data_IF_190176797318
#
_entry.id   IF_190176797318
#
_cell.length_a   1.000
_cell.length_b   1.000
_cell.length_c   1.000
_cell.angle_alpha   90.00
_cell.angle_beta   90.00
_cell.angle_gamma   90.00
#
_symmetry.space_group_name_H-M   'P 1'
#
loop_
_entity.id
_entity.type
_entity.pdbx_description
1 polymer ?
#
# COMPACT_ATOMS: atom_id res chain seq x y z
N UNK A 1 11.27 11.57 -16.11
CA UNK A 1 9.81 11.31 -15.35
C UNK A 1 10.62 10.82 -14.12
N UNK A 2 9.83 10.80 -12.75
CA UNK A 2 9.98 10.83 -11.27
C UNK A 2 10.13 8.65 -11.59
N UNK A 3 11.20 8.37 -10.56
CA UNK A 3 11.23 7.25 -10.42
C UNK A 3 10.09 7.02 -9.42
N UNK A 4 9.40 5.76 -9.83
CA UNK A 4 8.08 5.05 -9.38
C UNK A 4 8.32 3.95 -8.78
N UNK A 5 7.48 3.62 -7.20
CA UNK A 5 7.53 2.35 -6.90
C UNK A 5 5.56 2.14 -6.64
N UNK A 6 5.52 1.05 -7.25
CA UNK A 6 4.13 0.68 -7.24
C UNK A 6 4.34 -0.27 -5.76
N UNK A 7 2.64 -0.29 -5.35
CA UNK A 7 2.55 -1.50 -4.25
C UNK A 7 0.96 -1.86 -4.11
N UNK A 8 1.07 -2.92 -4.45
CA UNK A 8 0.39 -3.76 -4.51
C UNK A 8 -0.45 -5.44 -4.21
N UNK A 9 -1.50 -5.96 -4.23
CA UNK A 9 -1.64 -7.15 -4.31
C UNK A 9 -1.07 -8.64 -5.06
N UNK A 10 -0.32 -8.16 -5.97
CA UNK A 10 0.57 -8.87 -6.61
C UNK A 10 -0.09 -9.77 -7.72
N UNK A 11 -1.61 -9.26 -8.57
CA UNK A 11 -1.97 -10.04 -9.29
C UNK A 11 -1.29 -9.57 -10.69
N UNK A 12 -1.38 -10.86 -11.50
CA UNK A 12 -0.67 -11.13 -12.82
C UNK A 12 -0.78 -9.63 -13.64
N UNK A 13 -1.99 -9.54 -13.55
CA UNK A 13 -2.75 -8.24 -14.42
C UNK A 13 -2.05 -7.07 -14.38
N UNK A 14 -2.05 -6.77 -13.25
CA UNK A 14 -0.86 -5.66 -12.35
C UNK A 14 0.37 -5.48 -12.91
N UNK A 15 0.70 -6.57 -12.61
CA UNK A 15 2.18 -6.58 -13.01
C UNK A 15 2.61 -6.70 -14.31
N UNK A 16 2.03 -7.53 -15.37
CA UNK A 16 2.13 -7.11 -16.82
C UNK A 16 1.77 -5.81 -17.01
N UNK A 17 0.94 -4.94 -16.55
CA UNK A 17 0.43 -3.72 -16.44
C UNK A 17 1.48 -2.51 -16.53
N UNK A 18 1.86 -2.93 -15.20
CA UNK A 18 2.60 -2.06 -15.01
C UNK A 18 4.15 -2.04 -15.46
N UNK A 19 4.43 -3.45 -15.40
CA UNK A 19 5.85 -3.74 -17.08
C UNK A 19 5.69 -3.47 -18.08
N UNK A 20 4.46 -3.11 -18.53
CA UNK A 20 4.19 -2.80 -19.62
C UNK A 20 4.79 -0.85 -19.67
N UNK A 21 3.89 -0.35 -18.89
CA UNK A 21 3.53 1.47 -19.17
C UNK A 21 4.82 2.21 -18.19
N UNK A 22 4.98 1.13 -16.71
CA UNK A 22 5.84 1.50 -16.52
C UNK A 22 7.52 0.85 -16.25
N UNK A 23 8.49 0.52 -17.31
CA UNK A 23 9.01 -0.46 -17.56
C UNK A 23 10.59 -0.38 -16.67
N UNK A 24 10.42 0.85 -16.16
CA UNK A 24 11.64 1.87 -15.26
C UNK A 24 11.20 1.64 -13.65
N UNK A 25 10.16 1.04 -13.58
CA UNK A 25 9.24 1.25 -11.96
C UNK A 25 9.74 0.19 -11.27
N UNK A 26 9.80 0.06 -9.96
CA UNK A 26 9.69 -0.63 -9.23
C UNK A 26 8.37 -1.19 -8.49
N UNK A 27 8.41 -2.82 -7.98
CA UNK A 27 7.43 -2.97 -7.91
C UNK A 27 7.09 -4.11 -6.79
N UNK A 28 6.48 -3.71 -5.48
CA UNK A 28 6.65 -4.01 -4.19
C UNK A 28 4.74 -4.94 -4.03
N UNK A 29 4.63 -6.07 -3.54
CA UNK A 29 3.74 -6.53 -2.76
C UNK A 29 3.37 -5.70 -1.53
N UNK A 30 2.09 -5.48 -1.88
CA UNK A 30 1.42 -4.85 -0.04
C UNK A 30 1.38 -5.83 1.24
N UNK A 31 2.20 -6.02 1.78
CA UNK A 31 2.80 -6.65 3.15
C UNK A 31 1.10 -7.20 3.54
N UNK A 32 0.27 -6.20 3.38
CA UNK A 32 -1.32 -6.84 4.27
C UNK A 32 -1.89 -7.79 3.62
N UNK A 33 -1.58 -8.44 2.15
CA UNK A 33 -2.29 -9.39 1.75
C UNK A 33 -0.96 -10.67 1.23
N UNK A 34 -0.21 -10.48 2.13
CA UNK A 34 1.19 -11.23 2.49
C UNK A 34 0.81 -12.01 3.92
N UNK A 35 0.29 -10.81 4.94
CA UNK A 35 -0.36 -11.21 6.10
C UNK A 35 -1.45 -11.83 6.28
N UNK A 36 -2.72 -11.44 5.29
CA UNK A 36 -3.65 -11.73 5.31
C UNK A 36 -3.71 -13.53 4.70
N UNK A 37 -3.04 -13.80 3.67
CA UNK A 37 -2.65 -14.93 3.19
C UNK A 37 -1.78 -15.81 4.21
N UNK A 38 -1.07 -15.67 5.35
CA UNK A 38 -0.30 -16.15 6.31
C UNK A 38 -0.73 -16.32 7.62
N UNK A 39 -2.21 -15.30 7.67
CA UNK A 39 -2.67 -15.38 9.09
C UNK A 39 -4.09 -16.35 8.81
N UNK A 40 -4.55 -16.50 7.70
CA UNK A 40 -5.76 -18.13 7.08
C UNK A 40 -4.85 -19.23 6.76
N UNK A 41 -3.45 -19.24 6.83
CA UNK A 41 -2.96 -20.65 6.21
C UNK A 41 -2.72 -21.45 7.38
N UNK A 42 -1.77 -20.73 8.49
CA UNK A 42 -1.16 -20.97 9.54
C UNK A 42 -2.22 -21.19 10.82
N UNK A 43 -3.48 -19.98 10.86
CA UNK A 43 -4.23 -19.55 12.18
C UNK A 43 -3.22 -18.89 12.82
N UNK A 44 -2.25 -18.39 13.09
CA UNK A 44 -0.81 -18.12 14.14
C UNK A 44 -0.62 -16.46 14.54
N UNK A 45 -0.86 -15.81 15.41
CA UNK A 45 -0.37 -14.28 14.88
C UNK A 45 1.18 -14.17 15.27
N UNK A 46 1.92 -14.93 16.49
CA UNK A 46 3.02 -14.80 16.39
C UNK A 46 3.44 -14.94 15.28
N UNK A 47 3.37 -15.66 14.05
CA UNK A 47 4.25 -15.91 12.95
C UNK A 47 3.75 -14.55 11.90
N UNK A 48 2.47 -14.28 12.09
CA UNK A 48 2.17 -12.59 11.69
C UNK A 48 3.53 -11.43 11.80
N UNK A 49 3.00 -11.57 13.11
CA UNK A 49 4.13 -10.68 14.13
C UNK A 49 5.80 -10.65 13.52
N UNK A 50 6.20 -11.75 13.65
CA UNK A 50 7.62 -12.12 13.13
C UNK A 50 7.72 -11.72 11.78
N UNK A 51 6.95 -12.22 11.12
CA UNK A 51 6.66 -11.52 9.17
C UNK A 51 6.60 -10.46 9.18
N UNK A 52 5.75 -9.33 9.87
CA UNK A 52 6.23 -7.97 9.76
C UNK A 52 7.32 -7.21 10.42
N UNK A 53 8.14 -8.16 11.39
CA UNK A 53 9.47 -7.62 11.77
C UNK A 53 10.56 -8.29 10.93
N UNK A 54 10.03 -9.29 10.23
CA UNK A 54 11.08 -9.96 8.78
C UNK A 54 11.26 -8.32 7.84
N UNK A 55 9.71 -8.12 7.88
CA UNK A 55 9.86 -7.45 6.45
C UNK A 55 10.37 -5.31 6.73
N UNK A 56 10.21 -5.15 8.07
CA UNK A 56 10.55 -4.22 8.43
C UNK A 56 12.25 -4.37 8.72
N UNK A 57 12.95 -4.90 8.82
CA UNK A 57 14.09 -5.07 8.92
C UNK A 57 15.54 -4.65 8.05
N UNK A 58 15.61 -3.89 8.47
CA UNK A 58 16.49 -2.68 7.55
C UNK A 58 17.60 -3.41 6.74
N UNK A 59 18.29 -3.99 7.33
CA UNK A 59 19.35 -5.20 6.93
C UNK A 59 19.42 -6.44 6.95
N UNK A 60 20.49 -7.20 5.92
CA UNK A 60 19.83 -8.95 5.31
C UNK A 60 19.86 -9.73 6.99
N UNK A 61 20.93 -9.13 7.38
CA UNK A 61 21.66 -9.57 9.10
C UNK A 61 20.51 -9.54 9.93
N UNK A 62 19.72 -8.95 9.74
CA UNK A 62 18.25 -8.57 10.72
C UNK A 62 16.61 -9.22 10.60
N UNK A 63 16.95 -9.21 9.02
CA UNK A 63 15.75 -10.29 8.27
C UNK A 63 16.04 -11.34 8.49
N UNK A 64 17.55 -12.15 7.99
CA UNK A 64 17.84 -13.25 8.44
C UNK A 64 17.55 -14.22 9.69
N UNK A 65 17.55 -13.28 10.90
CA UNK A 65 17.76 -13.10 12.54
C UNK A 65 15.99 -14.01 12.65
N UNK A 66 15.40 -12.81 11.74
CA UNK A 66 14.06 -12.96 11.96
C UNK A 66 12.90 -14.15 11.06
N UNK A 67 14.12 -14.82 10.03
CA UNK A 67 13.51 -15.95 9.29
C UNK A 67 13.76 -17.08 10.14
N UNK A 68 14.83 -16.91 11.06
CA UNK A 68 15.33 -18.05 11.22
C UNK A 68 13.97 -18.22 12.77
N UNK A 69 13.74 -17.30 13.29
CA UNK A 69 12.78 -16.69 14.29
C UNK A 69 11.48 -17.47 14.01
N UNK A 70 10.94 -17.43 12.53
CA UNK A 70 9.59 -18.26 11.78
C UNK A 70 10.48 -19.62 11.69
N UNK A 71 11.17 -19.95 11.17
CA UNK A 71 11.32 -21.24 11.13
C UNK A 71 11.30 -22.13 11.96
N UNK A 72 11.91 -21.42 13.42
CA UNK A 72 12.12 -22.53 14.90
C UNK A 72 10.16 -22.30 14.90
N UNK A 73 9.56 -21.04 14.85
CA UNK A 73 8.26 -21.22 15.38
C UNK A 73 7.15 -22.41 14.65
N UNK A 74 7.79 -22.38 13.27
CA UNK A 74 7.03 -23.37 12.36
C UNK A 74 7.92 -23.37 11.24
N UNK A 75 8.60 -24.51 10.82
CA UNK A 75 9.20 -24.52 9.55
C UNK A 75 8.50 -25.05 7.82
N UNK A 76 6.95 -25.26 8.50
CA UNK A 76 6.04 -25.33 7.46
C UNK A 76 6.28 -23.80 6.80
N UNK A 77 5.67 -22.54 7.43
CA UNK A 77 5.80 -21.80 7.15
C UNK A 77 6.60 -20.55 6.57
N UNK A 78 8.23 -20.71 7.32
CA UNK A 78 9.14 -20.40 6.49
C UNK A 78 9.40 -20.96 5.23
N UNK A 79 9.37 -22.18 5.35
CA UNK A 79 8.90 -22.75 3.70
C UNK A 79 7.85 -22.22 2.84
N UNK A 80 6.54 -21.84 3.24
CA UNK A 80 5.57 -21.19 2.66
C UNK A 80 6.38 -19.53 2.32
N UNK A 81 6.52 -18.85 3.03
CA UNK A 81 7.21 -17.79 2.99
C UNK A 81 8.31 -17.71 2.14
N UNK A 82 9.15 -18.35 1.98
CA UNK A 82 10.54 -18.27 1.06
C UNK A 82 9.76 -19.10 -0.70
N UNK A 83 8.58 -18.82 -0.70
CA UNK A 83 7.72 -18.83 -2.47
C UNK A 83 7.80 -17.62 -3.06
N UNK A 84 7.99 -16.53 -1.99
CA UNK A 84 7.41 -15.23 -2.04
C UNK A 84 9.07 -14.35 -2.33
N UNK A 85 9.85 -13.79 -3.30
CA UNK A 85 10.92 -13.40 -2.92
C UNK A 85 11.24 -12.12 -2.42
N UNK A 86 12.14 -11.95 -1.58
CA UNK A 86 12.27 -10.93 -0.62
C UNK A 86 12.19 -9.25 -0.69
N UNK A 87 12.77 -9.95 -2.11
CA UNK A 87 12.78 -8.26 -2.77
C UNK A 87 11.23 -7.65 -3.30
N UNK A 88 10.53 -8.62 -3.19
CA UNK A 88 9.21 -8.12 -3.38
C UNK A 88 8.49 -7.76 -1.96
N UNK A 89 8.83 -7.69 -1.06
CA UNK A 89 7.86 -7.44 0.08
C UNK A 89 9.28 -6.65 1.56
N UNK A 90 10.05 -7.13 1.66
CA UNK A 90 11.05 -7.26 2.50
C UNK A 90 11.90 -5.72 2.35
N UNK A 91 12.01 -4.68 3.16
CA UNK A 91 12.98 -3.37 3.06
C UNK A 91 14.54 -3.51 2.98
N UNK A 92 14.81 -4.49 3.47
CA UNK A 92 16.53 -5.31 3.48
C UNK A 92 17.29 -5.47 1.99
N UNK A 93 15.82 -6.42 0.74
CA UNK A 93 16.00 -6.46 -0.63
C UNK A 93 15.51 -5.61 -1.32
N UNK A 94 14.19 -5.11 -0.79
CA UNK A 94 14.09 -4.17 -1.87
C UNK A 94 15.05 -3.03 -2.87
N UNK A 95 14.81 -2.82 -3.66
CA UNK A 95 15.68 -2.01 -4.37
C UNK A 95 15.10 -0.12 -4.90
N UNK A 96 14.19 -0.43 -4.77
CA UNK A 96 13.25 0.79 -4.91
C UNK A 96 13.39 1.72 -4.02
N UNK A 97 12.63 2.95 -3.87
CA UNK A 97 12.68 3.51 -2.84
C UNK A 97 10.90 3.32 -2.26
N UNK A 98 10.19 3.63 -1.00
CA UNK A 98 9.24 3.38 -0.63
C UNK A 98 8.83 4.17 0.42
N UNK A 99 10.14 4.81 1.07
CA UNK A 99 9.78 5.33 2.33
C UNK A 99 9.43 4.78 3.58
N UNK A 100 9.46 3.07 3.89
CA UNK A 100 9.05 2.50 4.78
C UNK A 100 7.83 1.83 5.10
N UNK A 101 6.79 2.32 3.58
CA UNK A 101 5.53 2.05 3.55
C UNK A 101 5.60 0.32 3.14
N UNK A 102 4.75 -0.19 3.66
CA UNK A 102 5.04 -1.68 3.32
C UNK A 102 3.42 -1.95 2.53
N UNK A 103 2.37 -1.21 3.19
CA UNK A 103 1.10 -1.68 2.41
C UNK A 103 0.66 0.18 1.92
N UNK A 104 -0.49 -0.45 0.66
CA UNK A 104 -0.92 0.28 0.03
C UNK A 104 -2.17 0.88 1.03
N UNK A 105 -2.89 2.28 1.07
CA UNK A 105 -4.01 2.89 1.59
C UNK A 105 -5.32 2.22 0.85
N UNK A 106 -5.27 1.55 -0.87
CA UNK A 106 -6.21 1.00 -1.36
C UNK A 106 -7.93 0.58 -0.56
N UNK A 107 -7.36 0.02 0.01
CA UNK A 107 -8.78 -0.33 1.08
C UNK A 107 -9.41 0.72 1.79
N UNK A 108 -9.27 1.91 1.54
CA UNK A 108 -9.37 3.54 2.01
C UNK A 108 -10.30 3.67 1.11
N UNK A 109 -9.53 3.85 -0.06
CA UNK A 109 -10.55 4.50 -0.96
C UNK A 109 -11.29 3.49 -1.57
N UNK A 110 -11.27 2.16 -1.02
CA UNK A 110 -12.11 1.22 -1.50
C UNK A 110 -12.97 1.74 -1.02
N UNK A 111 -13.27 1.96 -0.09
CA UNK A 111 -14.27 1.98 1.37
C UNK A 111 -15.13 3.12 0.58
N UNK A 112 -14.80 4.10 0.70
CA UNK A 112 -14.95 5.29 0.15
C UNK A 112 -15.33 5.37 -1.34
N UNK A 113 -15.22 4.35 -1.98
CA UNK A 113 -15.62 4.39 -3.90
C UNK A 113 -16.97 3.52 -3.80
N UNK A 114 -17.34 2.99 -2.70
CA UNK A 114 -18.09 1.37 -2.47
C UNK A 114 -19.78 1.95 -2.80
N UNK A 115 -20.08 3.18 -2.20
CA UNK A 115 -21.52 3.90 -2.64
C UNK A 115 -21.25 4.77 -3.83
N UNK A 116 -20.13 5.37 -4.09
CA UNK A 116 -19.89 6.16 -5.70
C UNK A 116 -20.48 5.12 -6.48
N UNK A 117 -20.08 3.75 -6.63
CA UNK A 117 -19.80 2.65 -7.57
C UNK A 117 -21.41 2.41 -8.51
N UNK A 118 -21.97 2.48 -7.69
CA UNK A 118 -23.47 2.01 -7.75
C UNK A 118 -24.30 3.13 -8.72
N UNK A 119 -24.07 4.32 -9.40
CA UNK A 119 -24.19 5.99 -9.51
C UNK A 119 -24.01 5.74 -10.89
N UNK A 120 -24.94 6.49 -11.70
CA UNK A 120 -24.18 6.96 -12.91
C UNK A 120 -23.55 7.54 -13.13
N UNK A 121 -22.86 7.87 -14.53
CA UNK A 121 -21.17 7.41 -14.28
C UNK A 121 -20.42 9.30 -14.21
N UNK A 122 -21.99 10.27 -14.27
CA UNK A 122 -21.68 11.95 -13.99
C UNK A 122 -22.15 11.87 -12.63
N UNK A 123 -22.61 10.95 -11.67
CA UNK A 123 -22.39 11.06 -10.29
C UNK A 123 -21.23 10.56 -9.62
N UNK A 124 -20.85 9.31 -10.37
CA UNK A 124 -19.71 8.88 -9.96
C UNK A 124 -17.88 10.20 -9.85
N UNK A 125 -18.19 10.91 -11.28
CA UNK A 125 -17.40 11.92 -11.58
C UNK A 125 -17.51 13.25 -10.30
N UNK A 126 -18.73 13.35 -10.04
CA UNK A 126 -19.46 14.32 -9.41
C UNK A 126 -18.69 14.38 -7.80
N UNK A 127 -19.17 12.43 -7.63
CA UNK A 127 -18.11 12.18 -6.34
C UNK A 127 -17.03 12.19 -6.11
N UNK A 128 -16.47 12.05 -6.94
CA UNK A 128 -15.00 11.69 -6.86
C UNK A 128 -13.88 13.13 -7.18
N UNK A 129 -15.26 13.65 -7.98
CA UNK A 129 -14.30 15.60 -7.63
C UNK A 129 -14.65 15.90 -6.89
N UNK A 130 -15.76 16.08 -6.05
CA UNK A 130 -16.18 16.18 -4.66
C UNK A 130 -15.00 16.06 -3.40
N UNK A 131 -15.04 14.85 -3.12
CA UNK A 131 -13.98 14.36 -2.39
C UNK A 131 -12.30 14.89 -2.65
N UNK A 132 -11.66 14.89 -3.87
CA UNK A 132 -11.04 15.16 -4.44
C UNK A 132 -11.15 16.97 -3.74
N UNK A 133 -11.72 17.91 -4.12
CA UNK A 133 -12.06 18.75 -3.51
C UNK A 133 -11.40 19.21 -2.07
N UNK A 134 -12.83 18.37 -1.27
CA UNK A 134 -12.62 18.44 0.30
C UNK A 134 -11.20 17.66 0.91
N UNK A 135 -10.42 17.04 0.15
CA UNK A 135 -9.01 16.46 0.60
C UNK A 135 -8.28 16.80 0.35
N UNK A 136 -8.42 18.06 -0.62
CA UNK A 136 -7.34 18.75 -1.24
C UNK A 136 -7.41 20.31 0.19
N UNK A 137 -8.68 20.28 0.16
CA UNK A 137 -9.10 21.76 1.34
C UNK A 137 -8.55 21.13 2.61
N UNK A 138 -9.30 20.06 2.94
CA UNK A 138 -8.33 19.31 4.15
C UNK A 138 -6.94 19.34 5.03
N UNK A 139 -6.48 19.07 3.78
CA UNK A 139 -4.72 19.17 3.54
C UNK A 139 -3.89 20.26 3.67
N UNK A 140 -4.42 21.63 3.06
CA UNK A 140 -4.29 22.97 2.96
C UNK A 140 -4.74 23.31 4.36
N UNK A 141 -5.75 23.16 4.93
CA UNK A 141 -6.08 23.57 6.32
C UNK A 141 -4.91 23.17 7.33
N UNK A 142 -5.00 21.36 7.08
CA UNK A 142 -4.22 21.19 8.02
C UNK A 142 -2.49 21.79 8.16
N UNK A 143 -2.02 21.72 6.78
CA UNK A 143 -0.97 22.59 6.56
C UNK A 143 -0.87 23.72 6.95
N UNK A 144 -1.29 24.19 6.83
CA UNK A 144 -1.17 26.00 7.58
C UNK A 144 -0.76 25.86 8.84
N UNK A 145 -0.87 25.00 10.03
CA UNK A 145 -0.95 25.06 11.04
C UNK A 145 0.53 24.40 11.35
N UNK A 146 1.39 24.04 10.66
CA UNK A 146 2.94 23.40 10.64
C UNK A 146 3.74 24.56 10.23
N UNK A 147 4.46 25.05 11.53
CA UNK A 147 5.34 25.84 11.13
C UNK A 147 6.66 25.07 11.34
N UNK A 148 7.55 23.69 11.50
CA UNK A 148 8.02 23.45 11.62
C UNK A 148 8.94 23.05 9.58
N UNK A 149 10.00 23.01 9.59
CA UNK A 149 10.92 22.46 8.04
C UNK A 149 9.82 21.04 7.72
N UNK A 150 10.19 19.96 8.49
CA UNK A 150 9.20 19.02 8.18
C UNK A 150 8.11 18.90 8.18
N UNK A 151 7.27 18.12 7.42
CA UNK A 151 5.88 18.20 7.82
C UNK A 151 5.79 16.96 8.92
N UNK A 152 4.73 17.02 9.90
CA UNK A 152 4.67 16.52 11.30
C UNK A 152 5.15 15.10 11.92
N UNK A 153 4.82 14.23 10.80
CA UNK A 153 5.44 12.67 10.96
C UNK A 153 7.06 12.36 10.91
N UNK A 154 7.43 13.41 10.22
CA UNK A 154 8.63 13.28 9.87
C UNK A 154 9.99 14.25 10.55
N UNK A 155 9.24 15.28 10.92
CA UNK A 155 9.70 15.94 12.23
C UNK A 155 9.80 15.29 13.43
N UNK A 156 8.78 14.56 13.90
CA UNK A 156 8.84 14.11 15.23
C UNK A 156 10.02 13.05 14.73
N UNK A 157 9.61 12.23 13.51
CA UNK A 157 11.36 11.10 13.73
C UNK A 157 12.33 11.53 13.81
N UNK A 158 12.66 13.30 12.96
CA UNK A 158 14.02 14.15 13.22
C UNK A 158 14.43 13.91 14.77
N UNK A 159 13.26 14.69 15.35
CA UNK A 159 13.12 15.37 16.87
C UNK A 159 13.94 14.03 18.10
N UNK A 160 13.12 12.97 17.53
CA UNK A 160 13.61 11.75 18.14
C UNK A 160 15.00 11.05 17.77
N UNK A 161 15.61 11.10 16.55
CA UNK A 161 17.16 11.18 16.02
C UNK A 161 17.77 12.07 16.22
N UNK A 162 17.70 12.88 16.37
CA UNK A 162 18.76 14.12 17.30
C UNK A 162 18.68 13.69 18.82
N UNK A 163 17.45 13.49 19.38
CA UNK A 163 17.38 12.83 21.39
C UNK A 163 18.37 11.99 21.13
N UNK A 164 18.08 10.75 20.23
CA UNK A 164 19.08 9.94 20.30
C UNK A 164 20.60 10.07 20.19
N UNK A 165 21.00 10.92 19.12
CA UNK A 165 22.38 11.19 18.67
C UNK A 165 23.18 11.73 19.99
N UNK A 166 22.37 12.44 20.87
CA UNK A 166 22.95 13.19 22.01
C UNK A 166 24.01 12.09 23.11
N UNK A 167 23.27 11.10 22.64
CA UNK A 167 23.96 10.08 23.85
C UNK A 167 25.55 9.47 23.23
N UNK A 168 25.53 9.13 21.29
CA UNK A 168 26.60 8.45 20.77
C UNK A 168 27.77 9.59 20.99
N UNK A 169 28.52 8.26 20.99
CA UNK A 169 30.31 8.76 20.61
C UNK A 169 30.09 9.12 19.00
N UNK A 170 31.30 10.06 19.00
CA UNK A 170 30.85 9.95 17.06
C UNK A 170 32.94 9.93 16.78
N UNK A 171 33.55 9.22 16.48
CA UNK A 171 34.72 9.30 15.78
C UNK A 171 34.44 9.28 14.40
N UNK A 172 35.42 10.55 13.90
CA UNK A 172 35.99 10.89 12.40
C UNK A 172 36.75 10.07 12.21
N UNK A 173 36.25 9.88 10.76
CA UNK A 173 37.56 8.59 10.00
C UNK A 173 38.19 9.60 8.61
N UNK A 174 37.21 10.33 8.15
CA UNK A 174 37.86 11.42 7.58
C UNK A 174 36.98 12.38 7.37
N UNK A 175 36.90 13.33 6.03
CA UNK A 175 35.72 14.74 5.97
C UNK A 175 34.54 13.83 6.14
N UNK A 176 34.03 12.74 5.37
CA UNK A 176 32.74 12.49 5.14
C UNK A 176 32.23 11.20 5.99
N UNK A 177 33.06 10.37 6.48
CA UNK A 177 33.21 9.38 6.88
C UNK A 177 33.04 9.14 8.59
N UNK A 178 32.36 8.10 9.35
CA UNK A 178 32.51 8.64 10.58
C UNK A 178 32.11 7.35 11.43
N UNK A 179 32.63 6.51 12.44
CA UNK A 179 32.33 5.62 13.00
C UNK A 179 31.51 6.37 14.31
N UNK A 180 29.91 5.81 14.85
CA UNK A 180 29.06 6.16 15.76
C UNK A 180 28.69 5.27 16.58
N UNK A 181 29.35 5.49 17.50
CA UNK A 181 28.90 3.92 18.86
C UNK A 181 28.00 4.76 19.48
N UNK A 182 27.11 3.54 19.53
CA UNK A 182 25.88 3.43 20.52
C UNK A 182 25.76 2.82 22.18
N UNK A 183 25.44 2.27 22.40
CA UNK A 183 25.23 1.60 23.48
C UNK A 183 25.12 0.23 23.30
N UNK A 184 24.62 0.04 22.18
CA UNK A 184 24.42 -1.67 21.26
C UNK A 184 25.11 -1.88 20.38
N UNK A 185 25.60 -0.93 19.44
CA UNK A 185 26.82 -1.52 18.39
C UNK A 185 27.10 0.07 17.65
N UNK A 186 28.22 -0.14 17.16
CA UNK A 186 29.02 0.72 16.17
C UNK A 186 28.26 0.78 14.56
N UNK A 187 27.90 2.19 14.29
CA UNK A 187 27.43 2.02 12.93
C UNK A 187 28.21 2.87 11.89
N UNK A 188 28.76 2.62 10.77
CA UNK A 188 29.87 3.66 9.90
C UNK A 188 28.42 4.17 8.86
N UNK A 189 28.85 5.74 9.19
CA UNK A 189 27.81 6.72 8.54
C UNK A 189 28.98 7.51 7.47
N UNK A 190 28.16 7.54 6.22
CA UNK A 190 28.99 8.64 5.52
C UNK A 190 28.10 9.38 4.89
N UNK A 191 28.39 10.78 5.54
CA UNK A 191 27.32 12.04 5.36
C UNK A 191 27.48 12.56 3.78
N UNK A 192 28.70 12.18 2.80
CA UNK A 192 29.12 12.67 1.57
C UNK A 192 27.70 11.96 0.21
N UNK A 193 27.63 10.27 1.08
CA UNK A 193 26.80 9.67 0.16
C UNK A 193 25.16 9.59 0.91
N UNK A 194 24.91 10.10 2.31
CA UNK A 194 23.97 10.25 2.95
C UNK A 194 23.20 8.68 3.02
N UNK A 195 24.73 7.82 3.66
CA UNK A 195 24.48 6.39 4.25
C UNK A 195 24.56 5.90 5.58
N UNK A 196 24.01 5.06 6.01
CA UNK A 196 24.48 4.37 7.32
C UNK A 196 24.59 3.10 7.04
N UNK A 197 25.09 2.28 7.83
CA UNK A 197 25.08 0.79 7.94
C UNK A 197 24.19 -0.05 8.70
N UNK A 198 23.43 1.26 9.28
CA UNK A 198 22.23 0.85 9.51
C UNK A 198 20.94 0.80 8.57
N UNK A 199 20.90 1.45 7.34
CA UNK A 199 20.05 1.21 6.41
C UNK A 199 19.46 2.36 6.41
N UNK A 200 18.69 3.02 7.44
CA UNK A 200 17.62 3.65 8.04
C UNK A 200 17.54 4.86 7.32
N UNK A 201 18.68 5.39 6.91
CA UNK A 201 18.55 6.64 6.17
C UNK A 201 18.57 6.57 5.02
N UNK A 202 18.87 5.12 4.08
CA UNK A 202 18.90 5.45 2.23
C UNK A 202 17.33 4.67 2.17
N UNK A 203 16.58 3.99 3.36
CA UNK A 203 15.31 3.21 3.27
C UNK A 203 14.15 4.40 3.93
N UNK A 204 14.31 5.27 4.43
CA UNK A 204 13.47 6.13 5.12
C UNK A 204 13.48 7.45 4.13
N UNK A 205 14.66 8.43 3.69
CA UNK A 205 14.99 8.94 3.38
C UNK A 205 15.34 10.62 4.34
N UNK A 206 15.23 10.48 5.12
CA UNK A 206 15.71 11.00 6.79
C UNK A 206 16.57 10.63 7.56
N UNK A 207 17.74 11.30 8.06
CA UNK A 207 19.07 10.31 8.34
C UNK A 207 18.99 10.11 9.96
N UNK A 208 19.13 8.77 10.21
CA UNK A 208 18.87 7.86 11.26
C UNK A 208 19.53 8.67 12.43
N UNK A 209 19.65 8.00 13.80
CA UNK A 209 20.12 8.98 15.10
C UNK A 209 21.84 8.79 14.61
N UNK A 210 22.00 7.82 14.19
CA UNK A 210 23.71 7.66 13.86
C UNK A 210 24.32 8.86 12.80
N UNK A 211 23.70 9.18 11.94
CA UNK A 211 23.87 10.34 10.80
C UNK A 211 23.53 11.41 11.36
N UNK A 212 22.40 11.78 12.26
CA UNK A 212 22.22 13.07 12.80
C UNK A 212 23.37 13.46 13.68
N UNK A 213 23.98 12.02 14.85
CA UNK A 213 25.46 12.64 15.22
C UNK A 213 26.34 12.84 14.46
N UNK A 214 26.98 12.18 13.58
CA UNK A 214 27.84 12.85 12.34
C UNK A 214 27.91 13.86 11.56
N UNK A 215 26.66 14.62 11.44
CA UNK A 215 25.76 15.70 10.81
C UNK A 215 26.31 16.82 11.86
N UNK A 216 25.35 16.67 13.31
CA UNK A 216 26.00 17.27 14.29
C UNK A 216 27.37 17.45 14.69
N UNK A 217 28.01 16.66 14.88
CA UNK A 217 29.55 16.89 14.73
C UNK A 217 30.40 17.77 13.96
N UNK A 218 29.89 17.68 12.97
CA UNK A 218 30.06 18.57 11.74
C UNK A 218 29.26 20.08 12.02
N UNK A 219 28.79 20.40 12.40
CA UNK A 219 27.97 21.55 12.58
C UNK A 219 27.29 21.34 11.37
N UNK A 220 26.65 20.82 10.56
CA UNK A 220 25.55 20.82 9.80
C UNK A 220 24.70 20.74 9.68
N UNK A 221 23.40 21.51 9.21
CA UNK A 221 22.18 21.51 9.56
C UNK A 221 21.40 19.89 8.54
N UNK A 222 21.00 19.39 9.62
CA UNK A 222 20.49 18.05 9.58
C UNK A 222 19.03 18.37 8.67
N UNK A 223 18.28 19.24 8.48
CA UNK A 223 17.34 19.03 7.87
C UNK A 223 17.51 19.33 6.02
N UNK A 224 19.20 19.73 6.19
CA UNK A 224 19.27 19.99 4.40
C UNK A 224 19.81 18.55 4.06
N UNK A 225 19.70 17.43 5.29
CA UNK A 225 19.95 16.08 4.34
C UNK A 225 18.76 15.36 4.58
N UNK A 226 17.93 15.86 4.37
CA UNK A 226 16.28 15.14 4.63
C UNK A 226 15.65 15.27 2.98
N UNK A 227 15.03 13.98 2.34
CA UNK A 227 14.50 13.97 1.46
C UNK A 227 13.49 15.43 1.28
N UNK A 228 13.47 15.81 0.12
CA UNK A 228 12.49 17.32 -0.26
C UNK A 228 11.26 16.48 -0.21
N UNK A 229 10.56 15.71 -0.51
CA UNK A 229 9.06 15.06 -0.25
C UNK A 229 8.78 15.14 1.40
N UNK A 230 9.45 15.06 2.38
CA UNK A 230 8.80 15.60 3.66
C UNK A 230 8.66 17.05 3.92
N UNK A 231 9.32 18.03 3.12
CA UNK A 231 9.03 19.21 3.83
C UNK A 231 7.59 19.58 3.74
N UNK A 232 7.52 20.82 4.73
CA UNK A 232 5.91 21.01 5.09
C UNK A 232 5.64 22.52 3.11
N UNK A 233 7.25 22.44 2.70
CA UNK A 233 6.76 23.44 1.72
C UNK A 233 6.64 22.43 0.45
N UNK A 234 7.02 21.39 0.40
CA UNK A 234 6.47 20.30 -0.80
C UNK A 234 5.50 19.96 -0.45
N UNK A 235 5.05 19.91 0.89
CA UNK A 235 3.62 19.14 1.13
C UNK A 235 2.83 20.41 0.92
N UNK A 236 3.09 21.61 0.96
CA UNK A 236 1.81 22.89 0.76
C UNK A 236 2.15 22.92 -1.23
N UNK A 237 3.06 23.08 -1.43
CA UNK A 237 3.25 22.93 -3.23
C UNK A 237 2.18 21.78 -4.07
N UNK A 238 2.61 20.29 -3.19
CA UNK A 238 1.50 19.47 -3.85
C UNK A 238 -0.12 19.68 -3.82
N UNK A 239 -0.27 20.88 -2.93
CA UNK A 239 -1.94 20.54 -2.66
C UNK A 239 -2.55 21.87 -2.87
N UNK A 240 -1.54 22.78 -3.31
CA UNK A 240 -1.77 24.00 -3.83
C UNK A 240 -2.56 24.65 -4.57
N UNK A 241 -2.66 23.55 -5.99
CA UNK A 241 -3.73 23.48 -6.82
C UNK A 241 -5.18 23.40 -6.20
N UNK A 242 -5.87 23.88 -6.79
CA UNK A 242 -8.01 24.40 -6.60
C UNK A 242 -8.35 22.93 -8.07
N UNK A 243 -9.08 22.16 -7.13
CA UNK A 243 -10.27 21.44 -7.32
C UNK A 243 -11.14 22.26 -7.54
N UNK A 244 -11.41 23.16 -8.75
CA UNK A 244 -12.80 24.41 -9.40
C UNK A 244 -13.70 22.88 -9.10
N UNK A 245 -15.25 23.43 -8.77
CA UNK A 245 -16.51 22.96 -9.09
C UNK A 245 -16.89 22.87 -10.55
N UNK A 246 -17.26 21.97 -10.64
CA UNK A 246 -18.18 21.43 -11.66
C UNK A 246 -19.45 22.59 -12.29
N UNK A 247 -19.71 23.30 -13.32
CA UNK A 247 -20.98 24.04 -13.15
C UNK A 247 -22.21 22.68 -12.94
N UNK A 248 -23.66 23.22 -13.57
CA UNK A 248 -24.31 22.56 -13.42
C UNK A 248 -24.67 22.07 -15.13
N UNK A 249 -25.04 21.25 -15.39
CA UNK A 249 -25.60 20.19 -16.60
C UNK A 249 -26.25 21.24 -17.72
N UNK A 250 -26.77 22.28 -17.34
CA UNK A 250 -27.27 23.56 -17.91
C UNK A 250 -26.16 24.56 -18.13
N UNK A 251 -25.25 24.68 -17.66
CA UNK A 251 -24.44 25.75 -17.97
C UNK A 251 -23.45 25.22 -19.03
N UNK A 252 -22.90 23.77 -19.46
CA UNK A 252 -22.37 23.17 -19.84
C UNK A 252 -22.31 23.59 -21.56
N UNK A 253 -21.34 24.35 -21.81
CA UNK A 253 -20.81 24.27 -23.33
C UNK A 253 -21.07 22.72 -24.15
N UNK A 254 -22.15 23.45 -25.28
CA UNK A 254 -22.31 21.85 -25.87
C UNK A 254 -21.36 22.08 -26.73
N UNK A 255 -20.74 21.10 -27.27
CA UNK A 255 -19.53 20.43 -27.98
C UNK A 255 -20.38 21.11 -29.55
N UNK A 256 -19.25 22.09 -30.00
CA UNK A 256 -20.14 23.42 -31.26
C UNK A 256 -20.02 24.61 -30.86
N UNK A 257 -20.20 25.12 -29.43
CA UNK A 257 -20.72 26.55 -29.44
C UNK A 257 -19.74 27.63 -28.53
N UNK A 258 -18.53 27.09 -29.04
CA UNK A 258 -17.10 27.82 -28.70
C UNK A 258 -16.21 27.70 -29.45
N UNK A 259 -15.39 28.32 -29.49
CA UNK A 259 -13.81 27.68 -30.26
C UNK A 259 -13.67 27.41 -28.93
N UNK A 260 -13.32 26.07 -28.80
CA UNK A 260 -12.54 25.21 -28.32
C UNK A 260 -11.20 25.69 -28.24
N UNK A 261 -10.22 26.40 -27.50
CA UNK A 261 -9.19 26.65 -27.64
C UNK A 261 -8.52 25.31 -28.31
N UNK A 262 -7.71 25.71 -29.16
CA UNK A 262 -7.02 24.52 -29.66
C UNK A 262 -6.08 23.61 -29.31
N UNK A 263 -6.44 22.80 -28.21
CA UNK A 263 -5.70 22.00 -27.38
C UNK A 263 -6.45 20.54 -27.79
N UNK A 264 -4.93 20.44 -28.87
CA UNK A 264 -5.40 18.96 -29.43
C UNK A 264 -5.71 17.62 -29.00
N UNK A 265 -6.42 18.23 -27.14
CA UNK A 265 -6.27 16.54 -26.72
C UNK A 265 -7.88 16.91 -26.58
N UNK A 266 -8.91 17.45 -26.70
CA UNK A 266 -10.16 17.62 -26.18
C UNK A 266 -10.98 15.90 -26.82
N UNK A 267 -10.53 15.07 -26.36
CA UNK A 267 -10.46 13.54 -26.84
C UNK A 267 -11.91 13.02 -26.69
N UNK A 268 -12.66 13.27 -27.18
CA UNK A 268 -14.35 12.10 -27.26
C UNK A 268 -13.76 11.06 -26.37
N UNK A 269 -13.91 11.06 -24.97
CA UNK A 269 -14.28 9.58 -24.23
C UNK A 269 -15.07 8.83 -24.81
N UNK A 270 -15.28 7.70 -25.60
CA UNK A 270 -15.96 7.02 -25.12
C UNK A 270 -16.32 5.70 -24.49
N UNK A 271 -17.35 5.72 -24.28
CA UNK A 271 -17.61 4.69 -23.34
C UNK A 271 -17.33 3.42 -23.36
N UNK A 272 -16.49 2.53 -22.82
CA UNK A 272 -15.37 1.12 -22.86
C UNK A 272 -16.46 0.08 -23.86
N UNK A 273 -15.78 0.10 -24.65
CA UNK A 273 -16.42 -1.50 -25.37
C UNK A 273 -16.33 -2.58 -24.11
N UNK A 274 -17.46 -2.76 -23.51
CA UNK A 274 -17.28 -3.91 -22.35
C UNK A 274 -18.92 -4.58 -22.51
N UNK A 275 -18.50 -6.00 -22.58
CA UNK A 275 -19.92 -7.06 -22.97
C UNK A 275 -20.06 -7.53 -21.31
N UNK A 276 -20.86 -7.05 -20.95
CA UNK A 276 -21.71 -7.40 -19.35
C UNK A 276 -21.75 -8.96 -19.74
N UNK A 277 -21.14 -9.95 -19.04
CA UNK A 277 -21.49 -11.18 -18.48
C UNK A 277 -22.97 -11.99 -18.42
N UNK A 278 -23.52 -12.43 -18.62
CA UNK A 278 -25.05 -12.41 -18.39
C UNK A 278 -25.39 -12.88 -16.81
N UNK A 279 -26.14 -12.87 -16.07
CA UNK A 279 -26.23 -11.92 -14.60
C UNK A 279 -26.43 -11.06 -13.83
N UNK A 280 -26.91 -11.19 -12.63
CA UNK A 280 -26.92 -9.62 -11.38
C UNK A 280 -25.08 -9.55 -11.25
N UNK A 281 -24.78 -8.23 -11.56
CA UNK A 281 -23.36 -8.06 -11.06
C UNK A 281 -23.42 -8.53 -9.54
N UNK A 282 -22.62 -8.89 -9.07
CA UNK A 282 -22.81 -9.21 -7.39
C UNK A 282 -22.08 -7.63 -6.50
N UNK A 283 -22.63 -7.73 -5.60
CA UNK A 283 -22.86 -6.02 -5.42
C UNK A 283 -21.35 -5.73 -4.60
N UNK A 284 -20.89 -7.20 -4.20
CA UNK A 284 -19.76 -7.12 -3.39
C UNK A 284 -19.00 -8.34 -3.84
N UNK A 285 -17.46 -7.72 -4.21
CA UNK A 285 -16.42 -8.63 -4.33
C UNK A 285 -16.74 -9.71 -3.38
N UNK A 286 -17.13 -10.92 -3.74
CA UNK A 286 -16.71 -12.18 -2.86
C UNK A 286 -15.24 -12.05 -2.34
N UNK A 287 -15.94 -11.98 -0.95
CA UNK A 287 -14.24 -12.26 -0.15
C UNK A 287 -14.35 -13.62 -0.37
N UNK A 288 -12.90 -13.85 -0.18
CA UNK A 288 -12.45 -15.32 -0.24
C UNK A 288 -13.00 -16.18 0.48
N UNK A 289 -13.36 -15.50 2.21
CA UNK A 289 -14.39 -16.33 2.82
C UNK A 289 -15.84 -17.20 2.25
N UNK A 290 -16.04 -16.23 1.27
CA UNK A 290 -18.01 -16.79 0.68
C UNK A 290 -17.56 -18.21 -0.28
N UNK A 291 -16.58 -17.67 -1.01
CA UNK A 291 -15.89 -19.49 -1.35
C UNK A 291 -15.44 -20.48 -0.84
N UNK A 292 -15.83 -20.35 0.39
CA UNK A 292 -15.87 -21.63 1.90
C UNK A 292 -16.39 -21.32 2.41
N UNK A 293 -17.44 -21.20 1.91
CA UNK A 293 -18.96 -21.72 2.24
C UNK A 293 -19.12 -23.36 1.97
N UNK A 294 -18.89 -24.41 2.60
CA UNK A 294 -19.29 -25.67 2.66
C UNK A 294 -20.78 -25.42 1.95
N UNK A 295 -20.41 -25.90 0.73
CA UNK A 295 -21.67 -26.16 0.07
C UNK A 295 -22.81 -27.33 0.20
N UNK A 296 -23.63 -26.89 0.96
CA UNK A 296 -24.83 -27.49 1.69
C UNK A 296 -25.09 -28.64 0.47
N UNK A 297 -25.32 -29.72 0.59
CA UNK A 297 -25.59 -31.03 0.11
C UNK A 297 -27.07 -31.31 -0.48
N UNK A 298 -27.88 -30.85 -0.98
CA UNK A 298 -29.10 -30.86 -1.22
C UNK A 298 -29.61 -32.48 -1.09
N UNK A 299 -30.33 -32.82 -0.36
CA UNK A 299 -31.17 -34.18 -0.49
C UNK A 299 -32.70 -34.20 -0.64
N UNK A 300 -32.99 -34.52 -1.39
CA UNK A 300 -34.20 -34.96 -2.14
C UNK A 300 -34.81 -35.46 -0.58
N UNK A 301 -36.24 -34.67 -0.64
CA UNK A 301 -37.21 -35.05 0.26
C UNK A 301 -38.35 -35.94 -0.21
N UNK A 302 -38.00 -36.67 -1.84
CA UNK A 302 -38.98 -37.71 -1.82
C UNK A 302 -38.29 -39.13 -1.82
N UNK A 303 -36.47 -38.92 -2.25
CA UNK A 303 -36.22 -40.50 -1.87
C UNK A 303 -34.99 -40.31 -0.70
N UNK A 304 -34.48 -39.40 0.14
CA UNK A 304 -33.49 -38.71 0.47
C UNK A 304 -32.01 -39.16 0.33
N UNK A 305 -31.86 -39.08 -1.34
CA UNK A 305 -30.69 -39.03 -1.92
C UNK A 305 -30.23 -37.71 -1.95
N UNK A 306 -28.75 -37.42 -2.25
CA UNK A 306 -28.30 -36.26 -2.30
C UNK A 306 -27.88 -36.11 -3.98
N UNK A 307 -27.86 -34.52 -3.97
CA UNK A 307 -27.34 -34.39 -5.59
C UNK A 307 -28.51 -33.71 -6.65
N UNK A 308 -29.62 -34.12 -5.91
CA UNK A 308 -30.79 -33.52 -6.77
C UNK A 308 -32.09 -32.96 -5.98
N UNK A 309 -32.83 -32.27 -6.87
CA UNK A 309 -33.86 -31.94 -6.25
C UNK A 309 -35.59 -33.14 -6.27
N UNK A 310 -36.48 -32.56 -5.69
CA UNK A 310 -37.74 -33.29 -5.21
C UNK A 310 -38.48 -33.03 -7.32
N UNK A 311 -37.59 -31.83 -7.51
CA UNK A 311 -38.83 -31.67 -9.22
C UNK A 311 -37.82 -32.46 -10.05
N UNK A 312 -36.66 -32.79 -9.86
CA UNK A 312 -35.94 -33.54 -11.06
C UNK A 312 -35.12 -34.70 -10.84
N UNK A 313 -36.04 -35.50 -9.59
CA UNK A 313 -36.05 -36.91 -8.38
C UNK A 313 -36.95 -37.72 -9.56
N UNK A 314 -36.38 -38.97 -10.47
CA UNK A 314 -36.63 -40.14 -11.39
C UNK A 314 -37.19 -40.66 -10.61
N UNK A 315 -37.06 -40.77 -8.97
CA UNK A 315 -37.88 -41.74 -8.25
C UNK A 315 -39.21 -42.01 -8.32
N UNK A 316 -40.34 -43.05 -8.69
CA UNK A 316 -41.91 -42.89 -8.57
C UNK A 316 -41.99 -42.38 -7.42
N UNK A 317 -43.60 -42.03 -6.90
CA UNK A 317 -44.15 -41.64 -6.16
C UNK A 317 -44.52 -42.93 -5.55
N UNK A 318 -44.17 -43.20 -4.07
CA UNK A 318 -44.50 -43.93 -3.42
C UNK A 318 -45.86 -43.45 -3.06
N UNK A 319 -47.15 -43.69 -3.44
CA UNK A 319 -48.79 -43.50 -2.70
C UNK A 319 -48.14 -44.27 -1.48
N UNK A 320 -48.10 -43.69 -0.28
CA UNK A 320 -48.57 -44.76 0.59
C UNK A 320 -49.96 -44.98 0.76
N UNK A 321 -50.22 -46.08 0.44
CA UNK A 321 -51.70 -46.89 0.73
C UNK A 321 -52.12 -46.48 2.05
N UNK A 322 -53.32 -45.69 2.48
CA UNK A 322 -53.82 -46.09 3.65
C UNK A 322 -54.39 -47.39 3.58
N UNK A 323 -54.24 -47.63 4.94
CA UNK A 323 -54.71 -48.50 6.16
C UNK A 323 -54.66 -48.40 7.43
N UNK A 324 -56.14 -48.44 7.75
CA UNK A 324 -56.58 -47.94 9.63
C UNK A 324 -55.40 -48.61 10.22
#
# INVERSE_FOLDING_TARGET
MPELTFISDGQKGIIDGVRRKFPNSCHAFCMRHLTESIGREFKNSRLVHLLWKAAYATTSIAFKEKMAEIEEASPDAAKWIQQFPPAQWALAYFEGTRYGHLSSNIEEFNRWILEARELPIIQVIEQIQSKLMSEFEDRRMKSSSWFSVLAPAAETRMLEAISRASTYQVLRSDEVEFEVISSERSDIVNIGKHSCSCRDWQLYGIPCSHAVAALMSCRKDVYSFTEKCFTVANYRETYAEEIHPIPRKIEWKKIGEAPIPMDEDAQVVRPPKFRRPPGRPEKKRICLEDLNREKHTVHCSRCNQTGHYKTTCKAEVMKSIEQF
#
